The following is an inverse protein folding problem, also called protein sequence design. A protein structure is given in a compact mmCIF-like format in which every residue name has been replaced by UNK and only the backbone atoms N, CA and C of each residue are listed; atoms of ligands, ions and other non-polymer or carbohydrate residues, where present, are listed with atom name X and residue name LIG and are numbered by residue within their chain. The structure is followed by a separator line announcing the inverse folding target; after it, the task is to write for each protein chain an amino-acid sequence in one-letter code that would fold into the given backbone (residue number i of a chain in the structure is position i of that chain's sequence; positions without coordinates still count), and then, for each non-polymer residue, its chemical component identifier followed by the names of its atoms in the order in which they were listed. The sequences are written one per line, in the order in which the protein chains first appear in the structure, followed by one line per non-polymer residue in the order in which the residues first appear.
data_IF_519156368460
#
_entry.id   IF_519156368460
#
_cell.length_a   1.000
_cell.length_b   1.000
_cell.length_c   1.000
_cell.angle_alpha   90.00
_cell.angle_beta   90.00
_cell.angle_gamma   90.00
#
_symmetry.space_group_name_H-M   'P 1'
#
loop_
_entity.id
_entity.type
_entity.pdbx_description
1 polymer ?
#
# COMPACT_ATOMS: atom_id res chain seq x y z
N UNK A 1 15.87 9.86 -12.79
CA UNK A 1 14.95 10.98 -12.91
C UNK A 1 13.63 10.69 -12.92
N UNK A 2 12.47 10.78 -11.64
CA UNK A 2 11.76 10.26 -10.73
C UNK A 2 10.71 10.73 -11.03
N UNK A 3 10.39 9.83 -12.28
CA UNK A 3 8.92 9.86 -12.97
C UNK A 3 7.91 9.94 -12.47
N UNK A 4 7.43 9.97 -10.73
CA UNK A 4 6.42 9.53 -9.91
C UNK A 4 6.61 10.63 -9.36
N UNK A 5 7.45 11.63 -9.23
CA UNK A 5 7.42 13.33 -7.99
C UNK A 5 6.94 14.36 -9.03
N UNK A 6 6.71 13.87 -10.28
CA UNK A 6 5.82 14.57 -10.94
C UNK A 6 4.03 14.88 -11.48
N UNK A 7 3.85 13.57 -10.91
CA UNK A 7 2.68 13.35 -11.44
C UNK A 7 1.68 14.25 -10.70
N UNK A 8 1.93 14.40 -8.97
CA UNK A 8 1.42 15.45 -8.36
C UNK A 8 0.97 17.07 -9.14
N UNK A 9 2.16 17.14 -9.67
CA UNK A 9 2.44 18.71 -9.77
C UNK A 9 1.95 18.96 -11.01
N UNK A 10 1.22 17.81 -12.03
CA UNK A 10 0.84 17.70 -13.18
C UNK A 10 -0.86 18.42 -13.30
N UNK A 11 -1.36 18.47 -12.20
CA UNK A 11 -2.81 18.73 -12.36
C UNK A 11 -2.33 20.72 -12.01
N UNK A 12 -1.40 21.28 -11.16
CA UNK A 12 -0.86 22.28 -11.05
C UNK A 12 -0.58 23.02 -12.42
N UNK A 13 0.14 22.57 -13.19
CA UNK A 13 0.57 22.89 -14.57
C UNK A 13 -0.41 23.03 -15.34
N UNK A 14 -0.93 21.91 -15.23
CA UNK A 14 -2.42 22.08 -16.37
C UNK A 14 -3.39 23.59 -15.93
N UNK A 15 -3.31 23.75 -14.65
CA UNK A 15 -3.90 24.92 -14.22
C UNK A 15 -3.45 25.60 -14.69
N UNK A 16 -2.08 25.93 -14.52
CA UNK A 16 -1.12 27.30 -14.54
C UNK A 16 -1.54 27.77 -16.33
N UNK A 17 -1.10 26.71 -17.04
CA UNK A 17 -1.51 26.44 -18.68
C UNK A 17 -2.73 26.86 -19.00
N UNK A 18 -4.09 26.49 -18.18
CA UNK A 18 -5.18 27.10 -18.71
C UNK A 18 -5.37 28.62 -18.74
N UNK A 19 -4.88 28.88 -17.24
CA UNK A 19 -5.00 30.34 -16.82
C UNK A 19 -4.00 31.57 -16.85
N UNK A 20 -2.71 30.94 -17.52
CA UNK A 20 -1.51 31.91 -17.96
C UNK A 20 -1.19 32.20 -19.35
N UNK A 21 -1.17 31.12 -19.90
CA UNK A 21 -1.61 30.62 -21.42
C UNK A 21 -2.48 31.88 -22.15
N UNK A 22 -1.77 32.09 -23.01
CA UNK A 22 -2.58 33.12 -23.73
C UNK A 22 -3.95 32.52 -24.42
N UNK A 23 -4.86 32.66 -24.83
CA UNK A 23 -6.04 31.86 -25.13
C UNK A 23 -5.74 31.75 -26.82
N UNK A 24 -4.96 32.68 -27.18
CA UNK A 24 -4.67 32.11 -28.79
C UNK A 24 -3.46 31.68 -29.02
N UNK A 25 -3.06 31.47 -28.25
CA UNK A 25 -1.48 30.62 -28.36
C UNK A 25 -1.77 29.47 -28.93
N UNK A 26 -1.37 29.23 -30.41
CA UNK A 26 -1.37 27.58 -30.97
C UNK A 26 -1.06 26.60 -29.94
N UNK A 27 -0.28 26.10 -29.20
CA UNK A 27 0.15 25.04 -27.88
C UNK A 27 -0.68 25.03 -27.01
N UNK A 28 -1.34 25.62 -27.00
CA UNK A 28 -2.33 25.99 -25.85
C UNK A 28 -2.74 24.37 -25.25
N UNK A 29 -3.57 23.90 -26.70
CA UNK A 29 -4.85 23.12 -26.20
C UNK A 29 -3.58 21.74 -26.43
N UNK A 30 -3.24 21.76 -26.97
CA UNK A 30 -1.94 20.40 -27.08
C UNK A 30 -0.72 20.19 -25.60
N UNK A 31 -0.97 21.33 -25.14
CA UNK A 31 0.00 21.35 -23.89
C UNK A 31 -1.22 20.74 -22.81
N UNK A 32 -2.30 21.31 -22.80
CA UNK A 32 -3.19 20.97 -21.66
C UNK A 32 -3.51 19.37 -22.31
N UNK A 33 -3.85 18.91 -23.23
CA UNK A 33 -3.77 17.44 -23.78
C UNK A 33 -2.78 16.56 -23.39
N UNK A 34 -1.08 17.14 -23.54
CA UNK A 34 -0.58 16.52 -23.52
C UNK A 34 -0.36 16.17 -22.04
N UNK A 35 -0.74 17.52 -21.17
CA UNK A 35 -0.56 17.02 -19.53
C UNK A 35 -1.61 15.98 -18.89
N UNK A 36 -3.03 16.65 -19.52
CA UNK A 36 -3.77 15.04 -19.43
C UNK A 36 -3.65 13.40 -19.52
N UNK A 37 -3.12 13.47 -20.41
CA UNK A 37 -2.92 12.13 -21.39
C UNK A 37 -1.49 11.13 -20.98
N UNK A 38 -0.86 12.78 -20.02
CA UNK A 38 0.36 11.99 -19.06
C UNK A 38 -0.12 11.78 -17.62
N UNK A 39 -0.88 12.08 -17.30
CA UNK A 39 -1.85 11.61 -15.98
C UNK A 39 -2.34 10.52 -16.06
N UNK A 40 -3.20 10.08 -16.99
CA UNK A 40 -4.15 8.97 -17.59
C UNK A 40 -2.75 7.55 -17.70
N UNK A 41 -2.01 8.44 -18.17
CA UNK A 41 -1.13 6.97 -18.70
C UNK A 41 -0.20 6.60 -17.05
N UNK A 42 -0.54 7.86 -16.31
CA UNK A 42 0.62 7.82 -14.69
C UNK A 42 -0.64 6.45 -14.00
N UNK A 43 -1.61 6.65 -13.75
CA UNK A 43 -2.94 5.72 -13.61
C UNK A 43 -3.01 4.98 -13.99
N UNK A 44 -2.94 5.06 -15.58
CA UNK A 44 -3.29 2.84 -16.23
C UNK A 44 -1.57 2.16 -15.38
N UNK A 45 -0.90 3.01 -15.06
CA UNK A 45 0.64 2.38 -14.88
C UNK A 45 0.37 1.07 -13.69
N UNK A 46 -0.59 1.74 -13.09
CA UNK A 46 -0.15 0.80 -11.46
C UNK A 46 0.50 1.94 -10.94
N UNK A 47 0.16 2.82 -9.66
CA UNK A 47 0.95 3.47 -8.65
C UNK A 47 0.23 3.25 -7.16
N UNK A 48 1.59 3.73 -6.23
CA UNK A 48 0.73 3.30 -4.91
C UNK A 48 0.13 4.09 -4.65
N UNK A 49 -0.90 3.73 -3.38
CA UNK A 49 -1.88 4.34 -2.71
C UNK A 49 -1.54 5.77 -2.17
N UNK A 50 -0.49 5.99 -1.88
CA UNK A 50 -0.31 7.21 -1.24
C UNK A 50 0.06 8.36 -2.47
N UNK A 51 0.55 8.00 -3.48
CA UNK A 51 0.73 8.83 -5.13
C UNK A 51 -1.00 8.88 -5.33
N UNK A 52 -1.42 8.07 -5.41
CA UNK A 52 -3.10 8.09 -5.88
C UNK A 52 -3.79 8.94 -5.09
N UNK A 53 -3.64 8.96 -3.59
CA UNK A 53 -3.98 10.19 -2.99
C UNK A 53 -3.80 11.55 -3.22
N UNK A 54 -2.54 11.54 -3.49
CA UNK A 54 -1.76 12.61 -3.56
C UNK A 54 -2.25 12.93 -5.46
N UNK A 55 -2.25 12.35 -6.23
CA UNK A 55 -2.75 12.90 -7.42
C UNK A 55 -4.69 13.20 -7.54
N UNK A 56 -4.91 12.04 -6.66
CA UNK A 56 -6.44 12.73 -6.90
C UNK A 56 -6.72 14.08 -6.06
N UNK A 57 -6.19 14.49 -4.94
CA UNK A 57 -6.10 15.41 -4.02
C UNK A 57 -6.20 16.66 -4.83
N UNK A 58 -4.75 16.03 -5.45
CA UNK A 58 -3.96 17.62 -6.57
C UNK A 58 -5.04 17.88 -7.53
N UNK A 59 -5.94 17.02 -8.42
CA UNK A 59 -6.96 17.09 -9.59
C UNK A 59 -8.16 17.71 -9.12
N UNK A 60 -8.13 17.52 -7.80
CA UNK A 60 -9.50 18.28 -7.20
C UNK A 60 -9.67 19.40 -7.10
N UNK A 61 -8.19 20.00 -6.73
CA UNK A 61 -7.92 21.28 -5.69
C UNK A 61 -7.89 22.21 -7.25
N UNK A 62 -6.97 21.43 -8.36
CA UNK A 62 -6.91 22.57 -9.27
C UNK A 62 -7.49 22.42 -10.78
N UNK A 63 -7.95 21.05 -11.40
CA UNK A 63 -8.71 20.70 -12.06
C UNK A 63 -10.37 20.55 -11.66
N UNK A 64 -10.98 20.91 -10.81
CA UNK A 64 -12.06 20.43 -10.36
C UNK A 64 -13.19 20.13 -11.08
N UNK A 65 -13.09 21.21 -12.32
CA UNK A 65 -14.87 21.46 -13.24
C UNK A 65 -13.85 21.49 -14.30
N UNK A 66 -12.62 20.92 -14.72
CA UNK A 66 -11.82 21.14 -15.74
C UNK A 66 -11.38 19.48 -16.30
N UNK A 67 -11.17 18.60 -15.48
CA UNK A 67 -10.72 17.13 -15.54
C UNK A 67 -11.22 17.21 -17.03
N UNK A 68 -11.01 16.44 -17.93
CA UNK A 68 -11.39 15.79 -19.14
C UNK A 68 -12.08 14.32 -18.19
N UNK A 69 -13.10 13.89 -19.00
CA UNK A 69 -13.48 12.89 -18.27
C UNK A 69 -12.97 11.44 -18.57
N UNK A 70 -11.71 11.74 -19.42
CA UNK A 70 -10.93 10.29 -19.29
C UNK A 70 -10.07 10.19 -18.25
N UNK A 71 -9.54 11.75 -17.78
CA UNK A 71 -9.15 11.15 -16.42
C UNK A 71 -10.05 11.13 -14.81
N UNK A 72 -10.94 11.46 -14.87
CA UNK A 72 -12.07 11.16 -13.89
C UNK A 72 -12.48 9.36 -13.76
N UNK A 73 -12.25 8.75 -15.25
CA UNK A 73 -12.53 7.71 -15.46
C UNK A 73 -11.54 6.45 -15.22
N UNK A 74 -9.69 7.42 -15.74
CA UNK A 74 -8.76 6.74 -15.23
C UNK A 74 -8.37 7.14 -13.50
N UNK A 75 -9.05 8.06 -12.75
CA UNK A 75 -8.91 7.85 -11.40
C UNK A 75 -9.89 7.16 -10.80
N UNK A 76 -11.27 6.83 -11.63
CA UNK A 76 -11.85 5.82 -10.91
C UNK A 76 -11.77 4.56 -11.14
N UNK A 77 -11.05 3.83 -12.14
CA UNK A 77 -10.42 2.91 -12.42
C UNK A 77 -9.44 2.46 -11.57
N UNK A 78 -8.40 3.44 -11.05
CA UNK A 78 -7.06 2.96 -10.06
C UNK A 78 -7.82 2.79 -8.91
N UNK A 79 -9.05 3.63 -8.19
CA UNK A 79 -9.62 3.25 -6.94
C UNK A 79 -10.27 2.64 -7.19
N UNK A 80 -10.82 1.76 -8.34
CA UNK A 80 -11.55 1.01 -8.52
C UNK A 80 -10.40 -0.67 -7.73
N UNK A 81 -9.66 -0.80 -8.25
CA UNK A 81 -8.77 -1.63 -8.18
C UNK A 81 -8.36 -1.82 -6.46
N UNK A 82 -7.84 -0.64 -6.12
CA UNK A 82 -7.39 -0.94 -4.17
C UNK A 82 -9.24 -1.27 -3.92
N UNK A 83 -10.25 -1.25 -4.48
CA UNK A 83 -11.13 -1.21 -3.28
C UNK A 83 -11.87 -2.68 -4.07
N UNK A 84 -11.94 -3.39 -5.14
CA UNK A 84 -12.56 -4.43 -5.18
C UNK A 84 -10.94 -5.96 -5.91
N UNK A 85 -10.19 -5.38 -5.82
CA UNK A 85 -8.51 -6.18 -5.99
C UNK A 85 -8.41 -5.80 -5.34
N UNK A 86 -8.48 -5.78 -3.77
CA UNK A 86 -7.60 -5.11 -3.20
C UNK A 86 -6.86 -6.44 -2.19
N UNK A 87 -7.22 -8.14 -2.59
CA UNK A 87 -6.58 -8.85 -2.22
C UNK A 87 -4.94 -9.22 -2.79
N UNK A 88 -5.03 -8.41 -4.57
CA UNK A 88 -3.93 -8.46 -5.03
C UNK A 88 -3.34 -7.51 -4.59
N UNK A 89 -3.90 -6.10 -4.32
CA UNK A 89 -3.61 -4.74 -3.87
C UNK A 89 -2.36 -5.09 -3.08
N UNK A 90 -2.86 -6.02 -1.78
CA UNK A 90 -2.29 -6.06 -0.51
C UNK A 90 -1.15 -7.24 -0.48
N UNK A 91 -1.12 -8.30 -1.73
CA UNK A 91 -0.87 -9.68 -1.42
C UNK A 91 0.76 -9.08 -0.84
N UNK A 92 1.20 -7.68 -2.10
CA UNK A 92 2.98 -7.78 -1.31
C UNK A 92 3.29 -7.79 0.13
N UNK A 93 1.84 -7.13 0.58
CA UNK A 93 2.26 -6.19 1.78
C UNK A 93 2.19 -7.45 3.01
N UNK A 94 3.30 -7.54 4.29
CA UNK A 94 3.39 -8.81 4.88
C UNK A 94 3.75 -8.09 6.65
N UNK A 95 3.59 -6.86 6.68
CA UNK A 95 3.54 -6.73 8.05
C UNK A 95 1.96 -5.95 8.54
N UNK A 96 1.91 -6.05 9.86
CA UNK A 96 0.78 -5.26 10.22
C UNK A 96 0.69 -3.79 10.34
N UNK A 97 2.54 -2.70 10.08
CA UNK A 97 2.18 -1.73 9.84
C UNK A 97 1.94 -1.29 8.43
N UNK A 98 2.84 -2.07 7.34
CA UNK A 98 1.93 -1.65 5.86
C UNK A 98 0.44 -2.08 5.62
N UNK A 99 0.04 -2.77 6.55
CA UNK A 99 -1.82 -3.46 6.58
C UNK A 99 -2.67 -2.39 7.21
N UNK A 100 -1.65 -1.67 8.11
CA UNK A 100 -2.61 -1.07 8.66
C UNK A 100 -2.45 0.76 7.83
N UNK A 101 -1.50 0.99 7.58
CA UNK A 101 -0.87 1.84 6.62
C UNK A 101 -1.85 2.02 5.49
N UNK A 102 -2.24 0.45 4.74
CA UNK A 102 -3.21 0.34 3.94
C UNK A 102 -4.89 1.00 3.80
N UNK A 103 -4.96 0.06 5.11
CA UNK A 103 -6.55 0.91 5.82
C UNK A 103 -6.68 2.65 5.94
N UNK A 104 -5.43 3.11 6.13
CA UNK A 104 -5.59 4.60 6.54
C UNK A 104 -6.13 4.79 4.99
N UNK A 105 -5.05 4.50 3.61
CA UNK A 105 -5.15 4.92 2.56
C UNK A 105 -6.46 4.90 2.05
N UNK A 106 -7.03 3.51 2.44
CA UNK A 106 -8.45 3.72 1.89
C UNK A 106 -9.41 4.15 1.99
N UNK A 107 -9.56 4.50 3.62
CA UNK A 107 -10.02 5.70 4.24
C UNK A 107 -10.24 6.86 3.50
N UNK A 108 -9.19 7.11 3.23
CA UNK A 108 -8.55 8.61 2.23
C UNK A 108 -8.92 8.77 0.94
N UNK A 109 -9.00 7.47 0.52
CA UNK A 109 -9.44 7.34 -0.94
C UNK A 109 -11.15 7.29 -0.97
N UNK A 110 -11.68 6.56 -0.19
CA UNK A 110 -13.48 6.94 0.11
C UNK A 110 -13.87 7.64 0.26
N UNK A 111 -12.84 8.85 1.39
CA UNK A 111 -13.57 10.24 2.12
C UNK A 111 -13.64 11.24 0.38
N UNK A 112 -12.21 11.31 -0.08
CA UNK A 112 -12.07 12.19 -1.31
C UNK A 112 -12.89 11.84 -3.10
N UNK A 113 -13.44 10.42 -2.89
CA UNK A 113 -13.75 9.58 -3.96
C UNK A 113 -15.35 9.92 -3.53
N UNK A 114 -15.93 8.97 -2.60
CA UNK A 114 -17.46 9.53 -2.27
C UNK A 114 -17.99 7.55 -2.26
N UNK A 115 -16.65 7.26 -2.80
CA UNK A 115 -17.01 5.71 -3.21
C UNK A 115 -16.60 4.70 -1.65
N UNK A 116 -17.38 3.44 -1.30
CA UNK A 116 -17.66 2.49 -0.45
C UNK A 116 -16.20 1.68 -0.51
N UNK A 117 -15.29 1.57 0.61
CA UNK A 117 -14.48 1.11 1.05
C UNK A 117 -14.26 -0.50 1.49
N UNK A 118 -15.56 -0.75 2.91
CA UNK A 118 -15.75 -1.40 3.70
C UNK A 118 -15.19 -2.44 2.98
N UNK A 119 -15.73 -3.32 2.32
CA UNK A 119 -15.57 -4.62 1.52
C UNK A 119 -13.54 -4.55 1.88
N UNK A 120 -13.23 -3.50 1.16
CA UNK A 120 -12.02 -3.65 0.90
C UNK A 120 -10.76 -3.64 2.45
N UNK A 121 -11.71 -2.99 3.55
CA UNK A 121 -11.22 -2.87 4.54
C UNK A 121 -11.53 -4.30 5.55
N UNK A 122 -12.62 -4.76 5.38
CA UNK A 122 -12.51 -6.25 5.79
C UNK A 122 -11.63 -7.36 5.33
N UNK A 123 -11.11 -7.34 4.01
CA UNK A 123 -10.48 -8.23 3.09
C UNK A 123 -9.24 -7.77 3.90
N UNK A 124 -8.55 -6.79 4.29
CA UNK A 124 -7.13 -5.99 4.77
C UNK A 124 -7.32 -6.53 6.48
N UNK A 125 -8.36 -6.24 7.00
CA UNK A 125 -8.37 -6.86 8.61
C UNK A 125 -8.38 -8.40 8.84
N UNK A 126 -8.96 -9.22 7.84
CA UNK A 126 -8.60 -10.64 7.56
C UNK A 126 -7.47 -10.75 7.35
N UNK A 127 -6.13 -10.07 6.06
CA UNK A 127 -4.94 -10.64 6.26
C UNK A 127 -4.13 -10.17 7.75
N UNK A 128 -4.72 -9.32 8.27
CA UNK A 128 -3.96 -8.97 9.67
C UNK A 128 -4.56 -9.67 10.81
N UNK A 129 -5.91 -10.23 10.92
CA UNK A 129 -5.98 -11.06 12.00
C UNK A 129 -4.74 -12.38 11.57
N UNK A 130 -4.54 -12.96 10.43
CA UNK A 130 -3.93 -14.23 9.58
C UNK A 130 -2.70 -13.93 10.67
N UNK A 131 -1.83 -12.48 10.34
CA UNK A 131 -0.49 -11.81 10.99
C UNK A 131 -0.97 -12.25 12.59
N UNK A 132 -1.83 -12.02 13.12
CA UNK A 132 -1.98 -11.77 14.40
C UNK A 132 -2.06 -13.25 15.13
N UNK A 133 -2.41 -14.07 14.13
CA UNK A 133 -2.57 -15.74 14.93
C UNK A 133 -1.29 -15.98 15.73
N UNK A 134 -1.54 -16.65 17.10
CA UNK A 134 -0.70 -16.81 17.96
C UNK A 134 -0.41 -17.84 17.85
N UNK A 135 0.75 -18.43 17.72
CA UNK A 135 1.37 -19.73 17.59
C UNK A 135 0.69 -20.79 18.52
N UNK A 136 -0.31 -21.62 17.81
CA UNK A 136 -1.01 -22.41 18.45
C UNK A 136 -0.11 -23.31 19.21
N UNK A 137 -0.73 -23.48 19.98
CA UNK A 137 0.33 -24.45 21.20
C UNK A 137 1.61 -24.28 21.95
N UNK A 138 0.81 -23.88 23.45
CA UNK A 138 1.68 -24.53 24.20
C UNK A 138 1.81 -25.58 24.42
N UNK A 139 2.62 -26.59 23.64
CA UNK A 139 3.38 -27.48 23.93
C UNK A 139 3.83 -28.05 25.03
N UNK A 140 3.36 -27.65 26.44
CA UNK A 140 3.32 -28.03 27.59
C UNK A 140 3.41 -29.34 27.28
N UNK A 141 4.79 -30.30 27.40
CA UNK A 141 5.10 -31.69 27.00
C UNK A 141 4.45 -31.86 28.54
N UNK A 142 3.04 -32.59 28.54
CA UNK A 142 2.54 -33.69 29.51
C UNK A 142 3.39 -34.41 30.04
N UNK A 143 4.49 -34.40 30.77
CA UNK A 143 5.36 -35.19 31.36
C UNK A 143 4.55 -35.69 32.53
N UNK A 144 4.25 -36.83 32.59
CA UNK A 144 3.51 -37.23 33.93
C UNK A 144 5.22 -37.99 34.40
N UNK A 145 5.65 -36.95 34.78
CA UNK A 145 6.89 -37.25 35.45
C UNK A 145 6.67 -38.68 36.68
N UNK A 146 6.78 -39.70 36.40
CA UNK A 146 6.81 -40.94 37.62
C UNK A 146 8.41 -40.20 38.57
N UNK A 147 7.71 -40.31 39.20
CA UNK A 147 8.82 -39.84 40.65
C UNK A 147 9.71 -41.15 40.64
N UNK A 148 10.83 -41.13 40.81
CA UNK A 148 11.68 -42.00 40.70
C UNK A 148 13.35 -41.33 40.27
N UNK A 149 13.86 -40.69 41.55
CA UNK A 149 15.07 -40.62 41.40
C UNK A 149 16.59 -40.88 40.81
N UNK A 150 16.64 -39.39 40.52
CA UNK A 150 17.70 -39.35 40.66
C UNK A 150 18.44 -37.88 40.01
N UNK A 151 19.12 -36.97 41.08
CA UNK A 151 19.08 -35.28 41.08
C UNK A 151 20.74 -35.92 39.70
N UNK A 152 20.87 -35.95 38.48
CA UNK A 152 22.11 -36.04 37.95
C UNK A 152 22.12 -34.30 37.59
N UNK A 153 23.17 -33.25 38.49
CA UNK A 153 23.48 -32.42 38.20
C UNK A 153 23.80 -31.96 37.33
N UNK A 154 23.83 -30.89 36.25
CA UNK A 154 24.23 -30.59 35.04
C UNK A 154 26.09 -30.41 35.24
N UNK A 155 26.92 -30.81 35.82
CA UNK A 155 27.86 -30.85 35.99
C UNK A 155 29.12 -30.07 34.22
N UNK A 156 30.40 -29.90 34.56
CA UNK A 156 31.00 -29.19 33.64
C UNK A 156 31.71 -29.99 32.43
N UNK A 157 31.36 -31.27 32.99
CA UNK A 157 31.77 -32.72 31.67
C UNK A 157 30.24 -32.73 30.71
N UNK A 158 29.27 -32.92 31.07
CA UNK A 158 28.49 -32.14 29.99
C UNK A 158 28.59 -31.28 28.98
N UNK A 159 29.15 -29.84 29.58
CA UNK A 159 29.46 -28.76 29.08
C UNK A 159 30.80 -29.57 27.89
N UNK A 160 31.86 -29.68 28.41
CA UNK A 160 32.79 -30.24 27.36
C UNK A 160 32.20 -30.72 26.44
N UNK A 161 31.38 -32.02 26.64
CA UNK A 161 30.78 -32.80 25.50
C UNK A 161 29.97 -32.32 24.77
N UNK A 162 29.58 -30.88 24.73
CA UNK A 162 28.59 -30.26 23.59
C UNK A 162 30.02 -29.75 22.73
N UNK A 163 31.10 -29.57 22.94
CA UNK A 163 32.49 -28.57 22.26
C UNK A 163 33.42 -29.83 21.24
N UNK A 164 33.47 -30.61 22.13
CA UNK A 164 33.81 -31.99 21.36
C UNK A 164 34.04 -31.92 19.59
N UNK A 165 32.87 -31.81 19.43
CA UNK A 165 32.68 -31.63 18.02
C UNK A 165 32.93 -30.87 16.93
N UNK A 166 33.44 -29.52 18.04
CA UNK A 166 33.96 -28.20 17.35
C UNK A 166 35.68 -28.34 17.13
N UNK A 167 35.92 -29.55 17.96
CA UNK A 167 38.07 -29.66 17.58
C UNK A 167 37.91 -30.22 16.58
N UNK A 168 37.30 -30.29 15.22
CA UNK A 168 37.84 -31.36 14.39
C UNK A 168 37.92 -30.60 13.23
#
# INVERSE_FOLDING_TARGET
MEAWRDGQTLPEIHWWVRNFLEGKHPLKDNLLDAITGRLVSILASGIAPDELINIVKSVQGYMDNHAPACLDDAIAEAVHYEFWDTEDAIDHLGSERELSEHLEYLDTLAALTGEDAERAKEIVLEKLSELEEPEYGEHRPSFAGRTSTTAEEFGDEAMRSLFLSLLR
#
